data_IF_997228864219
#
_entry.id   IF_997228864219
#
_cell.length_a   1.000
_cell.length_b   1.000
_cell.length_c   1.000
_cell.angle_alpha   90.00
_cell.angle_beta   90.00
_cell.angle_gamma   90.00
#
_symmetry.space_group_name_H-M   'P 1'
#
loop_
_entity.id
_entity.type
_entity.pdbx_description
1 polymer ?
#
# COMPACT_ATOMS: atom_id res chain seq x y z
N UNK A 1 -3.84 -22.48 -12.27
CA UNK A 1 -5.67 -22.20 -12.55
C UNK A 1 -5.77 -21.06 -12.40
N UNK A 2 -5.25 -20.04 -12.30
CA UNK A 2 -5.35 -18.91 -11.93
C UNK A 2 -5.25 -17.46 -12.14
N UNK A 3 -5.30 -17.15 -13.43
CA UNK A 3 -5.31 -16.43 -14.07
C UNK A 3 -7.06 -15.28 -14.15
N UNK A 4 -7.75 -16.53 -13.60
CA UNK A 4 -9.45 -16.22 -14.26
C UNK A 4 -9.83 -15.31 -12.47
N UNK A 5 -9.06 -15.58 -11.35
CA UNK A 5 -9.37 -15.17 -10.24
C UNK A 5 -8.79 -13.71 -9.85
N UNK A 6 -8.16 -13.60 -10.23
CA UNK A 6 -7.74 -12.08 -10.01
C UNK A 6 -8.27 -10.97 -10.95
N UNK A 7 -8.67 -11.44 -11.77
CA UNK A 7 -9.77 -10.56 -12.74
C UNK A 7 -11.45 -10.46 -12.36
N UNK A 8 -11.86 -11.27 -11.77
CA UNK A 8 -13.21 -11.39 -10.36
C UNK A 8 -12.59 -10.70 -9.76
N UNK A 9 -11.56 -11.14 -8.75
CA UNK A 9 -11.12 -10.77 -7.60
C UNK A 9 -10.99 -9.06 -7.64
N UNK A 10 -10.68 -8.43 -8.72
CA UNK A 10 -10.06 -6.60 -9.36
C UNK A 10 -11.59 -6.18 -9.46
N UNK A 11 -12.34 -6.99 -10.29
CA UNK A 11 -13.85 -5.98 -10.36
C UNK A 11 -14.39 -6.26 -8.90
N UNK A 12 -14.49 -7.15 -8.17
CA UNK A 12 -15.05 -7.17 -7.33
C UNK A 12 -14.81 -6.33 -6.29
N UNK A 13 -13.75 -6.07 -5.54
CA UNK A 13 -12.77 -4.82 -5.09
C UNK A 13 -13.07 -3.86 -5.30
N UNK A 14 -13.01 -3.47 -6.88
CA UNK A 14 -13.55 -2.27 -7.04
C UNK A 14 -14.58 -1.51 -6.99
N UNK A 15 -15.41 -2.69 -7.26
CA UNK A 15 -17.24 -2.48 -6.66
C UNK A 15 -17.27 -2.03 -5.85
N UNK A 16 -16.81 -2.99 -4.41
CA UNK A 16 -17.13 -3.39 -3.14
C UNK A 16 -16.85 -1.50 -2.64
N UNK A 17 -15.30 -1.06 -3.39
CA UNK A 17 -15.12 0.50 -3.22
C UNK A 17 -15.63 1.36 -3.23
N UNK A 18 -16.80 1.05 -4.42
CA UNK A 18 -17.60 2.12 -5.45
C UNK A 18 -18.71 2.14 -4.62
N UNK A 19 -18.96 0.93 -4.21
CA UNK A 19 -20.40 1.07 -2.91
C UNK A 19 -19.81 1.98 -2.13
N UNK A 20 -18.85 1.89 -1.58
CA UNK A 20 -18.51 2.92 0.02
C UNK A 20 -18.17 4.34 -0.37
N UNK A 21 -18.35 4.69 -1.75
CA UNK A 21 -17.93 6.24 -2.79
C UNK A 21 -16.22 6.24 -2.17
N UNK A 22 -15.40 5.15 -2.20
CA UNK A 22 -14.09 5.48 -2.31
C UNK A 22 -13.72 6.79 -3.78
N UNK A 23 -12.62 6.93 -3.39
CA UNK A 23 -11.97 7.95 -4.39
C UNK A 23 -10.56 7.43 -4.86
N UNK A 24 -10.35 7.72 -6.30
CA UNK A 24 -9.50 7.47 -7.18
C UNK A 24 -8.96 5.95 -6.81
N UNK A 25 -9.97 5.48 -7.56
CA UNK A 25 -9.48 4.06 -7.58
C UNK A 25 -8.97 3.81 -8.86
N UNK A 26 -7.38 2.66 -8.32
CA UNK A 26 -6.43 2.93 -9.35
C UNK A 26 -6.25 1.80 -9.32
N UNK A 27 -6.32 0.56 -10.86
CA UNK A 27 -5.44 -0.45 -10.57
C UNK A 27 -4.10 -0.63 -11.73
N UNK A 28 -3.02 -1.35 -11.12
CA UNK A 28 -2.30 -1.24 -11.87
C UNK A 28 -1.59 -2.65 -11.73
N UNK A 29 -1.88 -2.92 -13.57
CA UNK A 29 -0.79 -4.28 -13.66
C UNK A 29 0.34 -4.39 -13.10
N UNK A 30 0.76 -5.18 -11.94
CA UNK A 30 2.43 -5.72 -11.92
C UNK A 30 2.72 -6.67 -12.06
N UNK A 31 1.78 -7.73 -13.19
CA UNK A 31 2.20 -8.92 -13.41
C UNK A 31 4.02 -9.01 -13.90
N UNK A 32 4.14 -7.88 -14.73
CA UNK A 32 5.60 -8.10 -15.32
C UNK A 32 6.52 -7.75 -14.77
N UNK A 33 6.59 -7.42 -13.09
CA UNK A 33 7.30 -6.78 -12.28
C UNK A 33 7.33 -7.93 -11.40
N UNK A 34 6.05 -8.39 -10.80
CA UNK A 34 6.22 -9.48 -9.74
C UNK A 34 6.01 -10.48 -9.72
N UNK A 35 6.24 -11.93 -9.58
CA UNK A 35 5.12 -13.53 -9.22
C UNK A 35 4.09 -13.35 -8.21
N UNK A 36 4.52 -12.21 -7.03
CA UNK A 36 3.55 -12.37 -6.03
C UNK A 36 2.28 -11.92 -6.39
N UNK A 37 1.71 -11.02 -7.04
CA UNK A 37 0.57 -10.53 -6.95
C UNK A 37 0.32 -10.11 -8.55
N UNK A 38 -0.51 -10.12 -9.12
CA UNK A 38 -1.17 -9.91 -10.28
C UNK A 38 -1.29 -8.21 -10.94
N UNK A 39 -2.31 -7.74 -9.14
CA UNK A 39 -2.82 -6.17 -9.47
C UNK A 39 -2.45 -5.92 -8.32
N UNK A 40 -2.50 -4.51 -8.11
CA UNK A 40 -2.17 -3.49 -6.87
C UNK A 40 -3.41 -2.59 -7.07
N UNK A 41 -4.11 -2.42 -6.17
CA UNK A 41 -5.85 -1.71 -6.37
C UNK A 41 -5.43 -0.89 -5.07
N UNK A 42 -5.25 0.59 -5.31
CA UNK A 42 -4.96 1.51 -4.80
C UNK A 42 -6.30 2.78 -4.79
N UNK A 43 -6.78 3.14 -3.58
CA UNK A 43 -8.20 3.89 -3.02
C UNK A 43 -8.13 4.85 -2.04
N UNK A 44 -8.56 6.46 -2.29
CA UNK A 44 -8.33 7.15 -1.04
C UNK A 44 -9.69 6.74 -0.58
N UNK A 45 -9.32 6.61 0.69
CA UNK A 45 -10.98 7.32 1.95
C UNK A 45 -10.62 8.79 2.12
N UNK A 46 -11.30 9.41 2.86
CA UNK A 46 -12.06 10.66 3.51
C UNK A 46 -11.29 10.57 4.93
N UNK A 47 -11.26 9.55 5.61
CA UNK A 47 -10.66 9.68 6.96
C UNK A 47 -10.92 8.55 7.33
N UNK A 48 -10.16 8.04 8.42
CA UNK A 48 -9.88 6.65 8.80
C UNK A 48 -10.86 5.70 8.92
N UNK A 49 -12.06 6.15 9.63
CA UNK A 49 -13.62 5.31 9.51
C UNK A 49 -13.84 5.29 8.46
N UNK A 50 -13.96 5.88 7.22
CA UNK A 50 -14.07 5.67 5.82
C UNK A 50 -13.03 4.51 5.46
N UNK A 51 -11.73 4.85 5.60
CA UNK A 51 -10.91 3.71 4.93
C UNK A 51 -11.21 2.13 6.05
N UNK A 52 -11.44 2.09 7.57
CA UNK A 52 -12.24 1.19 7.87
C UNK A 52 -13.06 0.33 7.27
N UNK A 53 -14.58 1.02 7.28
CA UNK A 53 -15.60 0.72 6.23
C UNK A 53 -15.19 0.43 4.92
N UNK A 54 -14.29 0.85 4.56
CA UNK A 54 -13.90 0.46 2.81
C UNK A 54 -13.79 -0.99 2.70
N UNK A 55 -12.43 -0.80 3.95
CA UNK A 55 -11.91 -2.54 3.66
C UNK A 55 -12.65 -3.51 4.56
N UNK A 56 -13.50 -3.10 5.08
CA UNK A 56 -14.60 -4.24 5.69
C UNK A 56 -15.38 -4.37 4.97
N UNK A 57 -16.23 -4.08 3.87
CA UNK A 57 -16.71 -4.19 2.83
C UNK A 57 -16.08 -4.75 1.50
N UNK A 58 -14.65 -4.61 1.27
CA UNK A 58 -14.38 -5.49 0.79
C UNK A 58 -13.87 -6.75 1.07
N UNK A 59 -13.63 -7.18 2.28
CA UNK A 59 -13.21 -8.11 2.70
C UNK A 59 -14.78 -9.27 2.55
N UNK A 60 -15.80 -8.30 2.97
CA UNK A 60 -17.56 -9.07 3.15
C UNK A 60 -17.80 -9.36 1.69
N UNK A 61 -17.22 -8.26 0.62
CA UNK A 61 -18.13 -8.93 -0.92
C UNK A 61 -17.01 -10.27 -1.63
N UNK A 62 -15.97 -9.80 -1.29
CA UNK A 62 -14.54 -11.26 -1.70
C UNK A 62 -15.22 -12.35 -0.80
N UNK A 63 -15.39 -12.34 0.44
CA UNK A 63 -15.40 -13.60 1.28
C UNK A 63 -17.46 -14.28 0.66
N UNK A 64 -18.06 -13.44 0.57
CA UNK A 64 -19.38 -13.86 -0.30
C UNK A 64 -19.15 -14.65 -1.54
N UNK A 65 -18.06 -14.27 -2.19
CA UNK A 65 -17.40 -15.01 -3.79
C UNK A 65 -17.19 -16.16 -3.31
N UNK A 66 -16.96 -16.80 -2.01
CA UNK A 66 -15.87 -17.52 -1.57
C UNK A 66 -14.57 -17.49 -1.61
N UNK A 67 -13.92 -16.68 -1.72
CA UNK A 67 -12.50 -15.83 -1.48
C UNK A 67 -12.14 -15.25 0.11
N UNK A 68 -10.62 -16.18 0.25
CA UNK A 68 -10.39 -15.91 1.47
C UNK A 68 -9.01 -14.65 1.71
N UNK A 69 -9.59 -13.47 2.39
CA UNK A 69 -8.64 -12.93 2.82
C UNK A 69 -7.30 -13.23 3.59
N UNK A 70 -5.83 -13.48 3.14
CA UNK A 70 -4.65 -14.16 3.40
C UNK A 70 -4.38 -12.77 4.66
N UNK A 71 -4.26 -11.98 4.58
CA UNK A 71 -4.04 -11.03 5.87
C UNK A 71 -4.64 -9.35 5.97
N UNK A 72 -4.28 -8.80 6.75
CA UNK A 72 -4.94 -7.49 6.76
C UNK A 72 -3.60 -6.59 8.01
N UNK A 73 -3.28 -5.95 7.31
CA UNK A 73 -2.06 -4.77 8.04
C UNK A 73 -2.48 -3.18 7.92
N UNK A 74 -2.06 -2.34 9.17
CA UNK A 74 -2.53 -1.32 9.25
C UNK A 74 -4.02 -1.10 10.52
N UNK A 75 -4.38 -1.49 11.13
CA UNK A 75 -5.62 -1.56 12.07
C UNK A 75 -5.56 -0.27 12.94
N UNK A 76 -6.81 -0.43 13.12
CA UNK A 76 -7.57 1.14 13.83
C UNK A 76 -7.33 2.36 13.69
N UNK A 77 -7.03 2.84 14.04
CA UNK A 77 -7.14 4.75 13.22
C UNK A 77 -5.87 4.87 12.69
N UNK A 78 -5.58 3.57 11.58
CA UNK A 78 -4.56 3.72 10.35
C UNK A 78 -5.27 5.34 9.53
N UNK A 79 -4.18 5.59 8.90
CA UNK A 79 -4.61 6.54 7.62
C UNK A 79 -3.74 5.53 6.42
N UNK A 80 -3.59 4.90 6.68
CA UNK A 80 -3.45 3.38 5.45
C UNK A 80 -3.49 2.15 6.05
N UNK A 81 -4.75 1.38 5.46
CA UNK A 81 -4.67 0.04 5.48
C UNK A 81 -4.21 -0.58 4.01
N UNK A 82 -3.75 -2.39 4.11
CA UNK A 82 -3.31 -2.95 3.03
C UNK A 82 -3.65 -4.36 3.24
N UNK A 83 -4.70 -5.14 2.27
CA UNK A 83 -5.73 -5.96 2.33
C UNK A 83 -5.01 -7.10 0.98
N UNK A 84 -4.44 -8.32 1.52
CA UNK A 84 -3.89 -9.10 1.23
C UNK A 84 -4.89 -10.06 0.73
N UNK A 85 -5.11 -10.44 -1.02
CA UNK A 85 -6.18 -11.09 -1.42
C UNK A 85 -5.94 -12.18 -2.19
N UNK A 86 -4.09 -12.15 -2.17
CA UNK A 86 -3.29 -13.37 -3.06
C UNK A 86 -2.95 -12.93 -3.83
N UNK A 87 -3.76 -13.16 -5.48
CA UNK A 87 -4.01 -12.43 -6.49
C UNK A 87 -3.82 -11.12 -6.80
N UNK A 88 -4.76 -10.26 -5.96
CA UNK A 88 -4.73 -8.87 -5.67
C UNK A 88 -4.23 -8.40 -4.27
N UNK A 89 -3.50 -7.28 -4.22
CA UNK A 89 -3.55 -6.36 -3.63
C UNK A 89 -4.09 -5.06 -2.93
N UNK A 90 -4.83 -5.22 -1.96
CA UNK A 90 -5.85 -3.80 -1.76
C UNK A 90 -5.65 -2.78 -0.86
N UNK A 91 -4.66 -1.50 -1.63
CA UNK A 91 -4.02 -0.14 -0.12
C UNK A 91 -5.69 0.50 -0.27
N UNK A 92 -5.96 0.89 0.94
CA UNK A 92 -6.94 1.90 0.78
C UNK A 92 -6.09 3.17 2.09
N UNK A 93 -6.14 4.11 1.89
CA UNK A 93 -5.21 5.37 2.50
C UNK A 93 -5.84 6.36 2.19
N UNK A 94 -5.51 7.62 3.47
CA UNK A 94 -5.87 8.82 2.74
C UNK A 94 -4.98 9.70 2.00
N UNK A 95 -5.67 11.08 1.39
CA UNK A 95 -4.91 11.65 0.24
C UNK A 95 -3.57 12.04 0.50
N UNK A 96 -3.74 12.49 2.23
CA UNK A 96 -2.04 12.19 2.91
C UNK A 96 -0.96 11.59 2.26
N UNK A 97 -1.51 10.25 3.02
CA UNK A 97 -0.78 9.32 3.19
C UNK A 97 -0.88 8.90 1.48
N UNK A 98 -1.42 8.90 0.36
CA UNK A 98 -1.31 8.64 -0.96
C UNK A 98 -0.26 9.69 -1.58
N UNK A 99 -0.30 10.54 -1.21
CA UNK A 99 0.39 11.80 -1.47
C UNK A 99 2.44 11.62 -1.21
N UNK A 100 1.95 11.03 0.36
CA UNK A 100 3.43 10.63 1.18
C UNK A 100 4.41 9.53 0.31
N UNK A 101 3.50 8.51 0.05
CA UNK A 101 3.99 7.37 -0.39
C UNK A 101 3.96 7.24 -1.90
N UNK A 102 3.44 8.04 -2.67
CA UNK A 102 3.43 7.56 -3.42
C UNK A 102 3.19 6.21 -4.59
N UNK A 103 2.62 5.71 -4.33
CA UNK A 103 3.04 4.34 -4.57
C UNK A 103 2.74 3.80 -6.24
N UNK A 104 1.72 4.58 -6.32
CA UNK A 104 1.64 4.76 -8.16
C UNK A 104 3.33 5.00 -8.89
N UNK A 105 3.79 6.30 -8.68
CA UNK A 105 5.40 6.30 -8.78
C UNK A 105 6.23 4.98 -9.02
N UNK A 106 6.09 4.86 -7.63
CA UNK A 106 7.18 3.22 -7.68
C UNK A 106 6.93 2.68 -8.32
N UNK A 107 5.20 1.75 -8.62
CA UNK A 107 4.99 0.65 -9.17
C UNK A 107 4.81 1.52 -10.61
N UNK A 108 4.32 2.51 -11.31
CA UNK A 108 4.70 3.13 -12.75
C UNK A 108 6.06 3.16 -13.04
N UNK A 109 7.00 3.33 -12.25
CA UNK A 109 8.35 3.76 -12.73
C UNK A 109 9.69 3.36 -12.35
N UNK A 110 9.09 1.98 -11.31
CA UNK A 110 10.37 0.72 -11.22
C UNK A 110 11.69 0.50 -12.45
N UNK A 111 11.46 1.02 -14.05
CA UNK A 111 12.43 1.25 -14.89
C UNK A 111 13.15 2.28 -14.61
N UNK A 112 13.11 3.36 -13.59
CA UNK A 112 13.95 4.86 -13.41
C UNK A 112 14.46 4.71 -12.16
N UNK A 113 14.14 3.46 -10.95
CA UNK A 113 14.97 3.66 -9.77
C UNK A 113 16.00 2.83 -9.59
N UNK A 114 15.91 2.10 -10.77
CA UNK A 114 17.40 1.14 -10.94
C UNK A 114 18.46 1.68 -11.78
N UNK A 115 17.96 2.26 -12.66
CA UNK A 115 18.94 3.61 -12.70
C UNK A 115 20.08 4.36 -12.15
N UNK A 116 19.35 4.79 -11.03
CA UNK A 116 19.67 5.92 -9.71
C UNK A 116 20.40 5.62 -8.43
N UNK A 117 19.98 4.45 -8.07
CA UNK A 117 20.53 3.75 -7.17
C UNK A 117 22.35 3.29 -6.86
N UNK A 118 22.94 4.31 -7.41
CA UNK A 118 24.27 4.54 -6.85
C UNK A 118 24.52 5.78 -5.70
N UNK A 119 24.90 4.87 -3.92
CA UNK A 119 24.96 5.87 -3.26
C UNK A 119 23.94 6.45 -2.39
N UNK A 120 22.69 6.01 -1.84
CA UNK A 120 23.19 6.65 -0.06
C UNK A 120 22.47 5.53 0.69
N UNK A 121 22.69 5.51 1.73
CA UNK A 121 21.84 4.59 3.06
C UNK A 121 21.23 5.27 3.73
N UNK A 122 19.45 4.58 3.48
CA UNK A 122 18.83 5.08 4.55
C UNK A 122 17.63 3.80 4.14
N UNK A 123 17.41 3.10 5.39
CA UNK A 123 16.26 2.04 4.64
C UNK A 123 14.88 3.27 5.48
N UNK A 124 14.18 3.42 4.66
CA UNK A 124 12.80 4.05 5.99
C UNK A 124 12.15 3.29 6.43
N UNK A 125 12.24 1.95 6.22
CA UNK A 125 11.29 1.14 6.79
C UNK A 125 12.30 0.72 8.27
N UNK A 126 13.49 1.42 9.15
CA UNK A 126 13.54 1.16 10.08
C UNK A 126 13.46 1.71 11.24
N UNK A 127 12.48 1.15 11.93
CA UNK A 127 11.68 1.76 13.53
C UNK A 127 12.61 2.61 14.11
N UNK A 128 13.68 1.61 14.56
CA UNK A 128 15.05 2.40 14.90
C UNK A 128 15.79 3.17 14.51
N UNK A 129 15.52 4.45 13.27
CA UNK A 129 16.42 5.08 13.24
C UNK A 129 15.70 6.95 13.74
N UNK A 130 14.74 6.72 14.50
CA UNK A 130 14.24 8.29 15.12
C UNK A 130 14.96 8.25 16.08
N UNK A 131 15.88 7.87 17.15
CA UNK A 131 16.52 7.62 18.46
C UNK A 131 17.71 8.63 18.37
N UNK A 132 18.95 8.59 17.49
CA UNK A 132 20.07 8.88 17.35
C UNK A 132 20.61 10.51 16.85
N UNK A 133 19.41 11.53 17.07
CA UNK A 133 19.46 13.04 16.97
C UNK A 133 20.05 13.51 18.18
N UNK A 134 20.58 13.13 19.17
CA UNK A 134 21.33 13.65 20.61
C UNK A 134 22.52 13.69 20.58
N UNK A 135 23.50 13.96 20.15
CA UNK A 135 24.73 14.06 21.19
C UNK A 135 25.71 15.12 20.10
N UNK A 136 25.41 16.51 21.23
CA UNK A 136 26.11 17.53 21.18
C UNK A 136 27.85 17.40 20.95
N UNK A 137 28.30 18.00 19.84
CA UNK A 137 29.85 17.93 19.81
C UNK A 137 30.47 19.39 19.64
N UNK A 138 30.54 19.26 21.33
CA UNK A 138 31.78 20.11 21.59
C UNK A 138 33.25 19.62 21.66
N UNK A 139 33.86 21.25 20.57
CA UNK A 139 34.90 20.61 20.09
C UNK A 139 36.38 20.26 20.70
N UNK A 140 37.18 19.96 21.18
CA UNK A 140 38.30 20.24 22.32
C UNK A 140 39.33 20.52 21.32
N UNK A 141 40.16 21.84 21.65
CA UNK A 141 41.23 22.22 20.64
C UNK A 141 42.35 22.73 22.03
N UNK A 142 43.23 22.30 21.93
CA UNK A 142 44.59 21.77 22.42
C UNK A 142 45.67 23.57 22.43
N UNK A 143 45.86 23.84 23.55
CA UNK A 143 46.73 24.45 23.80
C UNK A 143 47.35 24.82 24.82
#
# INVERSE_FOLDING_TARGET
>A
MTKQNSEILIKLATAALEDIKAQDILAIDVRDKTSITDYMLIATGTSNRHIASMVENVRDKVKAQGFKPLGEEGKGDSDWVLLDLGDIIVHVMTASARQFYDLERLWHGAEQSRASHGSHDANPFDPMAADKMSFDNTPSDKE
#
